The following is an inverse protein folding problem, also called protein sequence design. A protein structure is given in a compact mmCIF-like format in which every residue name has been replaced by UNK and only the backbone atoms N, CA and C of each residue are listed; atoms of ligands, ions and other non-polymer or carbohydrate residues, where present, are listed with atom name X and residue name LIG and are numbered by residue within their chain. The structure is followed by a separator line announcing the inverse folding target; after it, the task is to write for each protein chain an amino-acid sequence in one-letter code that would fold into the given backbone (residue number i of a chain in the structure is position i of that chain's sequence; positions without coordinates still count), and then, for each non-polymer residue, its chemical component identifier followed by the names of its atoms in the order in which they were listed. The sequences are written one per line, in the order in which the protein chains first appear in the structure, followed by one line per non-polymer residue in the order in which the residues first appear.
data_IF_971833528263
#
_entry.id   IF_971833528263
#
_cell.length_a   1.000
_cell.length_b   1.000
_cell.length_c   1.000
_cell.angle_alpha   90.00
_cell.angle_beta   90.00
_cell.angle_gamma   90.00
#
_symmetry.space_group_name_H-M   'P 1'
#
loop_
_entity.id
_entity.type
_entity.pdbx_description
1 polymer ?
#
# COMPACT_ATOMS: atom_id res chain seq x y z
N UNK A 1 11.41 -6.08 33.52
CA UNK A 1 10.65 -5.97 31.84
C UNK A 1 11.85 -6.10 30.68
N UNK A 2 11.14 -6.94 30.08
CA UNK A 2 12.43 -7.56 28.40
C UNK A 2 12.00 -6.53 27.51
N UNK A 3 12.83 -5.68 27.06
CA UNK A 3 12.95 -4.88 26.15
C UNK A 3 12.73 -5.54 24.99
N UNK A 4 12.72 -6.39 24.82
CA UNK A 4 12.77 -7.72 23.13
C UNK A 4 11.09 -7.53 23.26
N UNK A 5 10.81 -7.67 24.57
CA UNK A 5 9.02 -8.22 23.93
C UNK A 5 8.33 -7.07 23.94
N UNK A 6 9.10 -5.78 24.66
CA UNK A 6 8.25 -4.34 24.21
C UNK A 6 8.15 -4.01 22.60
N UNK A 7 9.44 -4.43 21.92
CA UNK A 7 9.67 -4.05 20.57
C UNK A 7 8.76 -5.34 20.06
N UNK A 8 8.94 -6.44 19.97
CA UNK A 8 7.88 -7.27 19.22
C UNK A 8 6.41 -7.09 19.43
N UNK A 9 6.34 -6.72 20.46
CA UNK A 9 4.80 -6.27 20.87
C UNK A 9 4.10 -5.43 19.79
N UNK A 10 5.07 -3.72 19.97
CA UNK A 10 4.53 -2.82 19.03
C UNK A 10 4.66 -3.23 17.87
N UNK A 11 5.61 -3.82 17.23
CA UNK A 11 5.86 -4.58 15.86
C UNK A 11 4.68 -5.17 15.25
N UNK A 12 4.15 -6.01 16.29
CA UNK A 12 3.20 -7.14 15.98
C UNK A 12 1.69 -5.95 15.74
N UNK A 13 1.31 -5.16 17.06
CA UNK A 13 0.56 -4.19 16.31
C UNK A 13 0.63 -2.84 15.87
N UNK A 14 1.85 -2.90 15.59
CA UNK A 14 1.82 -1.69 14.05
C UNK A 14 1.48 -2.62 12.92
N UNK A 15 1.08 -3.93 12.76
CA UNK A 15 1.13 -4.64 11.33
C UNK A 15 -0.48 -4.71 11.88
N UNK A 16 -0.56 -5.72 12.96
CA UNK A 16 -2.17 -5.51 12.75
C UNK A 16 -3.02 -4.20 12.99
N UNK A 17 -2.69 -3.16 13.08
CA UNK A 17 -3.47 -2.32 13.27
C UNK A 17 -3.21 -1.22 11.77
N UNK A 18 -2.66 -1.96 10.26
CA UNK A 18 -2.33 -0.65 9.60
C UNK A 18 -3.32 -0.76 8.90
N UNK A 19 -4.62 -1.58 8.68
CA UNK A 19 -5.91 -1.29 8.06
C UNK A 19 -7.50 -1.24 9.00
N UNK A 20 -6.86 -1.15 10.43
CA UNK A 20 -7.70 -1.30 11.31
C UNK A 20 -8.36 -0.41 12.16
N UNK A 21 -7.53 1.21 11.25
CA UNK A 21 -7.69 2.58 12.14
C UNK A 21 -8.92 2.83 11.20
N UNK A 22 -9.69 3.76 12.52
CA UNK A 22 -11.39 4.21 11.66
C UNK A 22 -10.96 5.41 11.99
N UNK A 23 -11.64 7.00 11.53
CA UNK A 23 -11.76 8.28 11.84
C UNK A 23 -11.95 8.48 13.34
N UNK A 24 -12.54 7.98 13.64
CA UNK A 24 -13.36 7.95 15.38
C UNK A 24 -12.11 7.31 16.21
N UNK A 25 -11.15 6.63 16.63
CA UNK A 25 -10.49 6.43 17.05
C UNK A 25 -9.48 7.12 17.44
N UNK A 26 -9.21 7.70 18.90
CA UNK A 26 -8.35 8.64 19.75
C UNK A 26 -7.27 7.91 20.00
N UNK A 27 -7.21 6.68 20.23
CA UNK A 27 -5.95 6.39 20.91
C UNK A 27 -5.99 5.17 20.89
N UNK A 28 -4.71 4.16 20.90
CA UNK A 28 -4.36 2.99 21.26
C UNK A 28 -3.71 3.20 22.99
N UNK A 29 -3.84 2.53 23.84
CA UNK A 29 -3.09 2.21 24.57
C UNK A 29 -2.51 0.95 25.67
N UNK A 30 -1.00 0.84 25.55
CA UNK A 30 -0.95 -0.69 26.02
C UNK A 30 -0.08 -0.48 27.64
N UNK A 31 -0.35 -1.61 28.26
CA UNK A 31 0.67 -1.58 29.53
C UNK A 31 0.71 -3.49 28.95
N UNK A 32 1.91 -3.15 29.84
CA UNK A 32 2.99 -5.04 30.29
C UNK A 32 2.55 -4.65 31.58
N UNK A 33 1.93 -6.21 32.62
CA UNK A 33 2.14 -6.32 34.00
C UNK A 33 3.17 -7.45 33.77
N UNK A 34 4.24 -7.27 34.95
CA UNK A 34 5.31 -8.20 35.17
C UNK A 34 5.05 -8.63 36.18
N UNK A 35 3.91 -9.54 35.96
CA UNK A 35 3.81 -10.27 37.21
C UNK A 35 4.47 -11.83 36.56
N UNK A 36 4.41 -12.78 37.30
CA UNK A 36 4.87 -14.49 37.31
C UNK A 36 4.64 -15.02 35.47
N UNK A 37 3.38 -14.02 35.06
CA UNK A 37 2.95 -14.55 33.90
C UNK A 37 3.42 -13.07 33.02
N UNK A 38 3.92 -13.44 31.52
CA UNK A 38 3.77 -11.88 30.66
C UNK A 38 2.09 -11.61 30.40
N UNK A 39 1.58 -10.41 30.74
CA UNK A 39 0.08 -10.07 30.36
C UNK A 39 0.66 -8.95 29.46
N UNK A 40 -0.05 -8.20 28.86
CA UNK A 40 -0.55 -6.95 28.21
C UNK A 40 -2.06 -6.99 28.01
N UNK A 41 -2.08 -5.49 28.54
CA UNK A 41 -4.15 -5.25 28.01
C UNK A 41 -3.78 -3.77 26.76
N UNK A 42 -4.25 -4.21 25.75
CA UNK A 42 -4.64 -2.88 25.27
C UNK A 42 -5.66 -2.77 25.08
N UNK A 43 -6.04 -0.98 25.03
CA UNK A 43 -7.47 -0.13 25.07
C UNK A 43 -7.24 0.53 23.94
N UNK A 44 -8.08 0.54 23.14
CA UNK A 44 -8.84 1.11 21.90
C UNK A 44 -10.09 2.33 22.65
N UNK A 45 -9.38 3.46 22.35
CA UNK A 45 -10.17 4.43 22.76
C UNK A 45 -11.07 5.34 21.66
N UNK A 46 -11.88 5.13 21.50
CA UNK A 46 -12.87 5.76 20.81
C UNK A 46 -13.65 7.00 20.98
N UNK A 47 -13.99 8.18 19.99
CA UNK A 47 -14.46 9.02 20.68
C UNK A 47 -15.90 9.44 20.63
N UNK A 48 -16.71 8.05 19.79
CA UNK A 48 -18.35 8.42 19.78
C UNK A 48 -18.75 6.80 20.38
N UNK A 49 -19.36 6.78 19.96
CA UNK A 49 -20.20 5.44 20.36
C UNK A 49 -19.50 4.23 19.58
N UNK A 50 -19.81 3.33 20.21
CA UNK A 50 -18.87 1.53 19.51
C UNK A 50 -19.67 1.07 19.07
N UNK A 51 -19.78 0.37 17.45
CA UNK A 51 -20.71 -0.49 16.76
C UNK A 51 -20.12 -1.62 16.68
N UNK A 52 -20.84 -2.55 15.85
CA UNK A 52 -19.91 -4.08 15.67
C UNK A 52 -18.91 -3.67 14.95
N UNK A 53 -18.61 -2.59 13.73
CA UNK A 53 -17.31 -2.51 13.55
C UNK A 53 -16.20 -2.17 14.03
N UNK A 54 -16.11 -1.45 14.96
CA UNK A 54 -15.29 -1.24 16.23
C UNK A 54 -14.41 -2.33 16.71
N UNK A 55 -15.58 -3.12 17.62
CA UNK A 55 -15.55 -4.27 17.88
C UNK A 55 -14.88 -5.68 17.05
N UNK A 56 -15.32 -5.61 15.71
CA UNK A 56 -14.51 -6.19 14.71
C UNK A 56 -13.33 -6.06 14.61
N UNK A 57 -12.63 -4.83 14.55
CA UNK A 57 -11.03 -4.73 14.22
C UNK A 57 -10.60 -4.25 15.39
N UNK A 58 -11.18 -4.42 16.75
CA UNK A 58 -10.20 -4.65 17.86
C UNK A 58 -10.27 -6.49 17.89
N UNK A 59 -10.98 -6.97 17.48
CA UNK A 59 -11.49 -8.82 17.78
C UNK A 59 -10.05 -9.11 16.89
N UNK A 60 -10.09 -7.82 15.45
CA UNK A 60 -9.25 -8.64 14.05
C UNK A 60 -7.70 -8.59 14.71
N UNK A 61 -7.53 -7.43 15.52
CA UNK A 61 -6.14 -6.83 15.48
C UNK A 61 -5.60 -7.95 16.81
N UNK A 62 -6.44 -8.15 17.84
CA UNK A 62 -6.12 -9.37 19.12
C UNK A 62 -5.77 -10.39 18.57
N UNK A 63 -6.72 -11.03 17.01
CA UNK A 63 -6.27 -12.30 16.39
C UNK A 63 -5.23 -12.19 15.79
N UNK A 64 -4.62 -11.15 14.86
CA UNK A 64 -3.34 -11.36 14.61
C UNK A 64 -2.51 -10.73 15.61
N UNK A 65 -2.38 -10.20 16.69
CA UNK A 65 -1.40 -10.04 17.90
C UNK A 65 -1.22 -11.57 18.42
N UNK A 66 -2.14 -12.37 18.95
CA UNK A 66 -2.36 -13.61 19.01
C UNK A 66 -1.28 -14.83 18.12
N UNK A 67 -1.41 -14.27 16.87
CA UNK A 67 -1.05 -15.24 15.87
C UNK A 67 0.23 -15.00 16.15
N UNK A 68 0.95 -14.09 16.57
CA UNK A 68 2.21 -13.73 16.20
C UNK A 68 3.17 -13.73 17.52
N UNK A 69 2.48 -14.37 18.74
CA UNK A 69 2.73 -14.85 19.49
C UNK A 69 2.73 -16.26 20.09
N UNK A 70 2.26 -17.39 18.59
CA UNK A 70 1.82 -18.54 18.94
C UNK A 70 3.39 -19.70 19.32
N UNK A 71 4.10 -18.91 18.99
CA UNK A 71 6.08 -19.47 19.84
C UNK A 71 6.01 -18.95 21.38
N UNK A 72 5.58 -17.91 21.84
CA UNK A 72 5.61 -17.55 23.06
C UNK A 72 4.75 -19.10 24.04
N UNK A 73 5.22 -19.17 25.07
CA UNK A 73 4.70 -20.59 25.77
C UNK A 73 3.57 -20.19 26.62
N UNK A 74 2.76 -20.84 27.01
CA UNK A 74 1.59 -20.98 26.91
C UNK A 74 0.89 -20.22 28.49
N UNK A 75 1.89 -19.23 28.06
CA UNK A 75 1.73 -18.22 29.34
C UNK A 75 1.12 -16.88 29.59
N UNK A 76 1.21 -16.38 28.13
CA UNK A 76 0.91 -14.78 27.60
C UNK A 76 -0.68 -14.84 27.69
N UNK A 77 -0.82 -13.60 28.57
CA UNK A 77 -2.25 -13.65 28.36
C UNK A 77 -2.47 -11.93 28.03
N UNK A 78 -3.35 -12.02 27.19
CA UNK A 78 -4.20 -10.83 26.39
C UNK A 78 -5.11 -10.29 26.88
N UNK A 79 -5.03 -8.72 26.87
CA UNK A 79 -6.64 -8.38 27.07
C UNK A 79 -7.05 -7.15 26.21
N UNK A 80 -8.23 -7.24 25.40
CA UNK A 80 -8.68 -5.97 24.74
C UNK A 80 -9.70 -5.46 24.77
N UNK A 81 -9.84 -4.01 25.01
CA UNK A 81 -10.64 -3.43 25.64
C UNK A 81 -11.66 -2.16 24.63
N UNK A 82 -12.72 -2.08 24.02
CA UNK A 82 -13.17 -1.32 23.17
C UNK A 82 -13.47 -0.33 24.26
N UNK A 83 -13.53 0.80 24.39
CA UNK A 83 -14.01 1.91 25.32
C UNK A 83 -14.82 3.25 24.77
N UNK A 84 -16.02 3.20 24.57
CA UNK A 84 -16.24 4.90 23.68
C UNK A 84 -16.48 5.42 24.04
N UNK A 85 -16.69 6.67 23.79
CA UNK A 85 -16.84 8.23 24.84
C UNK A 85 -15.91 8.66 25.89
N UNK A 86 -13.88 7.69 25.07
CA UNK A 86 -13.06 7.79 26.13
C UNK A 86 -12.53 9.42 26.12
N UNK A 87 -11.70 9.56 26.99
CA UNK A 87 -11.18 10.21 27.21
C UNK A 87 -9.44 10.71 26.77
N UNK A 88 -8.89 11.30 26.73
CA UNK A 88 -7.12 10.68 25.82
C UNK A 88 -6.25 10.81 27.39
N UNK A 89 -6.67 9.72 28.03
CA UNK A 89 -6.38 9.43 29.31
C UNK A 89 -5.31 7.74 29.48
N UNK A 90 -4.00 8.42 30.09
CA UNK A 90 -3.71 7.16 30.07
C UNK A 90 -3.44 6.21 31.67
N UNK A 91 -4.24 5.10 31.80
CA UNK A 91 -4.54 4.62 33.28
C UNK A 91 -2.53 4.49 33.22
N UNK A 92 -2.74 3.76 35.12
CA UNK A 92 -1.43 3.69 35.62
C UNK A 92 -0.81 2.47 34.64
N UNK A 93 0.23 2.30 34.20
CA UNK A 93 1.25 1.46 34.03
C UNK A 93 0.95 1.27 32.42
N UNK A 94 0.27 2.31 31.84
CA UNK A 94 -0.39 2.14 30.19
C UNK A 94 0.64 3.13 29.50
N UNK A 95 1.14 3.06 28.68
CA UNK A 95 1.55 3.78 27.12
C UNK A 95 1.09 3.87 25.98
N UNK A 96 1.29 5.27 25.40
CA UNK A 96 0.61 5.49 24.31
C UNK A 96 0.76 4.38 23.09
N UNK A 97 0.40 3.75 22.30
CA UNK A 97 1.12 3.13 21.07
C UNK A 97 0.80 3.87 19.83
N UNK A 98 -0.52 4.38 20.18
CA UNK A 98 -0.77 5.50 19.02
C UNK A 98 -1.88 6.52 20.09
N UNK A 99 -1.59 7.46 19.32
CA UNK A 99 -2.86 8.45 19.81
C UNK A 99 -2.82 9.66 18.53
N UNK A 100 -4.12 9.89 18.57
CA UNK A 100 -4.84 11.13 16.99
C UNK A 100 -4.88 12.06 17.44
N UNK A 101 -3.59 12.98 16.76
CA UNK A 101 -3.33 14.28 17.20
C UNK A 101 -5.07 15.07 16.83
N UNK A 102 -5.31 16.02 17.49
CA UNK A 102 -6.94 16.19 17.85
C UNK A 102 -6.25 17.56 18.50
N UNK A 103 -6.24 19.47 18.18
CA UNK A 103 -6.30 20.33 18.09
C UNK A 103 -6.44 20.53 20.07
N UNK A 104 -5.83 21.12 20.27
CA UNK A 104 -6.04 21.36 22.27
C UNK A 104 -7.78 22.42 22.17
N UNK A 105 -8.42 21.44 22.77
CA UNK A 105 -9.77 22.30 22.69
C UNK A 105 -9.49 23.48 23.56
N UNK A 106 -10.07 24.76 22.49
CA UNK A 106 -9.28 25.71 22.98
C UNK A 106 -10.55 26.37 24.38
N UNK A 107 -9.64 26.05 25.34
CA UNK A 107 -10.03 26.58 26.43
C UNK A 107 -11.12 27.51 26.19
N UNK A 108 -12.29 27.09 26.72
CA UNK A 108 -13.49 27.99 26.52
C UNK A 108 -13.16 29.68 26.84
N UNK A 109 -12.66 30.18 25.70
CA UNK A 109 -12.47 31.31 25.79
C UNK A 109 -13.88 32.32 26.72
N UNK A 110 -13.81 33.08 27.55
CA UNK A 110 -15.13 33.20 28.25
C UNK A 110 -15.84 34.50 26.92
N UNK A 111 -17.34 34.59 27.22
CA UNK A 111 -18.15 34.75 26.00
C UNK A 111 -18.02 36.17 25.81
N UNK A 112 -17.56 36.40 25.04
CA UNK A 112 -17.00 38.01 24.79
C UNK A 112 -16.21 38.69 23.50
N UNK A 113 -16.33 38.61 22.09
CA UNK A 113 -16.43 39.37 21.58
C UNK A 113 -16.83 38.46 20.04
N UNK A 114 -18.46 38.52 19.90
CA UNK A 114 -19.13 38.33 18.80
C UNK A 114 -18.31 39.03 17.06
N UNK A 115 -17.63 38.32 16.32
CA UNK A 115 -17.16 38.27 15.00
C UNK A 115 -18.36 37.60 14.42
N UNK A 116 -18.82 37.93 13.12
CA UNK A 116 -19.95 37.87 12.36
C UNK A 116 -18.70 37.41 11.12
N UNK A 117 -19.02 36.39 10.34
CA UNK A 117 -18.22 35.62 9.42
C UNK A 117 -19.11 34.75 8.43
N UNK A 118 -19.33 35.62 7.40
CA UNK A 118 -20.45 35.01 6.30
C UNK A 118 -19.82 34.12 6.08
N UNK A 119 -20.99 33.32 5.54
CA UNK A 119 -21.07 31.96 4.70
C UNK A 119 -21.00 31.68 2.89
N UNK A 120 -19.80 31.20 2.29
CA UNK A 120 -19.96 30.99 1.20
C UNK A 120 -20.38 29.37 1.00
N UNK A 121 -21.11 29.24 0.74
CA UNK A 121 -21.34 27.78 0.48
C UNK A 121 -20.78 27.45 -0.59
N UNK A 122 -20.18 26.09 -1.00
CA UNK A 122 -19.39 25.46 -2.12
C UNK A 122 -19.90 24.03 -1.89
N UNK A 123 -20.76 23.26 -1.64
CA UNK A 123 -20.98 21.70 -1.64
C UNK A 123 -20.78 21.44 -2.61
N UNK A 124 -19.46 20.66 -3.43
CA UNK A 124 -18.99 19.45 -4.21
C UNK A 124 -19.32 18.16 -3.67
N UNK A 125 -20.15 17.75 -3.50
CA UNK A 125 -20.33 15.98 -3.25
C UNK A 125 -19.49 15.31 -4.23
N UNK A 126 -18.27 14.87 -4.03
CA UNK A 126 -17.55 13.82 -4.81
C UNK A 126 -18.29 12.80 -4.27
N UNK A 127 -19.09 11.63 -5.33
CA UNK A 127 -19.73 10.43 -5.08
C UNK A 127 -18.05 9.74 -5.32
N UNK A 128 -17.56 9.06 -4.96
CA UNK A 128 -16.29 7.81 -4.56
C UNK A 128 -17.06 6.60 -5.04
N UNK A 129 -17.60 6.51 -6.14
CA UNK A 129 -18.33 5.13 -6.29
C UNK A 129 -17.19 3.72 -5.76
N UNK A 130 -17.29 3.42 -4.89
CA UNK A 130 -16.84 2.13 -4.13
C UNK A 130 -17.44 0.62 -4.99
N UNK A 131 -16.59 0.62 -6.28
CA UNK A 131 -17.03 -0.41 -7.25
C UNK A 131 -17.25 -1.77 -5.92
N UNK A 132 -18.13 -2.91 -5.64
CA UNK A 132 -18.24 -4.23 -5.23
C UNK A 132 -17.14 -4.24 -4.83
N UNK A 133 -16.92 -4.16 -3.28
CA UNK A 133 -15.98 -5.49 -2.29
C UNK A 133 -16.79 -5.74 -1.69
N UNK A 134 -17.30 -7.48 -1.90
CA UNK A 134 -17.94 -8.06 -1.48
C UNK A 134 -17.21 -8.90 -0.63
N UNK A 135 -16.38 -9.10 0.66
CA UNK A 135 -16.04 -10.04 1.34
C UNK A 135 -15.35 -11.31 0.47
N UNK A 136 -14.14 -11.33 0.79
CA UNK A 136 -13.09 -12.60 0.94
C UNK A 136 -13.75 -13.54 2.01
N UNK A 137 -14.09 -14.67 1.90
CA UNK A 137 -14.13 -15.73 2.74
C UNK A 137 -14.10 -17.54 1.84
N UNK A 138 -12.71 -17.13 1.03
CA UNK A 138 -12.28 -18.05 -0.11
C UNK A 138 -10.98 -18.22 -0.54
N UNK A 139 -10.04 -18.22 0.01
CA UNK A 139 -9.02 -17.86 -0.01
C UNK A 139 -7.89 -18.47 -0.83
N UNK A 140 -8.27 -19.38 -1.58
CA UNK A 140 -8.09 -20.44 -2.81
C UNK A 140 -8.38 -20.11 -4.11
N UNK A 141 -9.67 -20.07 -4.16
CA UNK A 141 -10.26 -19.99 -5.23
C UNK A 141 -10.28 -18.73 -5.79
N UNK A 142 -10.19 -17.58 -5.32
CA UNK A 142 -9.70 -16.17 -5.04
C UNK A 142 -8.40 -15.82 -5.70
N UNK A 143 -7.96 -16.50 -5.38
CA UNK A 143 -6.26 -16.34 -6.40
C UNK A 143 -6.54 -16.80 -7.58
N UNK A 144 -6.35 -18.26 -7.70
CA UNK A 144 -6.70 -18.75 -9.13
C UNK A 144 -7.77 -17.82 -10.21
N UNK A 145 -8.87 -17.78 -9.70
CA UNK A 145 -9.50 -16.90 -10.35
C UNK A 145 -9.03 -15.60 -10.81
N UNK A 146 -8.06 -14.67 -9.72
CA UNK A 146 -7.80 -13.73 -9.86
C UNK A 146 -6.43 -13.72 -11.49
N UNK A 147 -5.92 -14.82 -11.09
CA UNK A 147 -4.54 -14.81 -12.31
C UNK A 147 -5.04 -15.44 -13.44
N UNK A 148 -6.58 -16.05 -13.28
CA UNK A 148 -6.84 -16.06 -14.69
C UNK A 148 -7.42 -15.24 -15.32
N UNK A 149 -8.20 -14.56 -14.71
CA UNK A 149 -8.10 -12.75 -14.86
C UNK A 149 -6.89 -12.04 -15.62
N UNK A 150 -6.50 -12.35 -14.87
CA UNK A 150 -5.11 -11.28 -15.33
C UNK A 150 -4.42 -12.05 -16.78
N UNK A 151 -4.48 -13.21 -16.76
CA UNK A 151 -3.85 -13.75 -18.35
C UNK A 151 -5.08 -13.21 -19.50
N UNK A 152 -5.96 -13.56 -18.90
CA UNK A 152 -7.23 -13.79 -20.02
C UNK A 152 -6.87 -11.83 -20.56
N UNK A 153 -6.86 -11.19 -19.49
CA UNK A 153 -6.35 -9.60 -19.95
C UNK A 153 -5.38 -9.62 -20.85
N UNK A 154 -4.16 -9.83 -20.48
CA UNK A 154 -2.80 -9.83 -21.17
C UNK A 154 -2.94 -10.63 -22.17
N UNK A 155 -3.51 -11.88 -22.48
CA UNK A 155 -3.63 -12.19 -23.88
C UNK A 155 -4.87 -11.73 -24.56
N UNK A 156 -5.24 -10.96 -24.17
CA UNK A 156 -6.35 -10.14 -25.03
C UNK A 156 -5.93 -9.03 -25.74
N UNK A 157 -4.69 -8.75 -25.06
CA UNK A 157 -4.11 -7.32 -25.89
C UNK A 157 -3.51 -8.19 -27.21
N UNK A 158 -3.30 -9.14 -27.52
CA UNK A 158 -2.48 -9.84 -28.86
C UNK A 158 -3.61 -9.48 -29.90
N UNK A 159 -2.61 -8.82 -30.77
CA UNK A 159 -3.34 -8.10 -32.56
C UNK A 159 -3.61 -6.44 -31.66
N UNK A 160 -3.57 -6.03 -30.88
CA UNK A 160 -4.03 -4.62 -30.32
C UNK A 160 -2.75 -3.67 -30.92
N UNK A 161 -2.79 -2.88 -31.12
CA UNK A 161 -1.86 -1.73 -31.70
C UNK A 161 -2.43 -0.55 -30.76
N UNK A 162 -0.81 -0.90 -30.69
CA UNK A 162 -0.23 0.42 -29.47
C UNK A 162 0.50 1.57 -30.10
N UNK A 163 -0.49 2.67 -30.06
CA UNK A 163 -0.25 4.33 -30.30
C UNK A 163 0.80 4.88 -29.63
N UNK A 164 0.25 4.84 -28.29
CA UNK A 164 1.82 5.87 -27.36
C UNK A 164 1.32 5.17 -25.51
N UNK A 165 2.83 5.45 -24.85
CA UNK A 165 2.41 5.00 -23.83
C UNK A 165 2.35 6.01 -22.80
N UNK A 166 2.63 6.42 -21.71
CA UNK A 166 2.19 7.37 -20.59
C UNK A 166 2.32 6.42 -19.39
N UNK A 167 2.88 7.03 -18.11
CA UNK A 167 2.90 6.58 -16.77
C UNK A 167 3.24 7.40 -15.93
N UNK A 168 3.27 7.15 -14.60
CA UNK A 168 4.05 7.65 -13.46
C UNK A 168 5.23 7.03 -13.25
N UNK A 169 6.23 7.52 -13.40
CA UNK A 169 7.07 7.73 -13.10
C UNK A 169 7.89 7.76 -11.75
N UNK A 170 8.46 6.54 -11.10
CA UNK A 170 9.33 6.88 -9.94
C UNK A 170 10.48 7.21 -9.43
N UNK A 171 11.16 8.40 -8.34
CA UNK A 171 12.25 7.93 -8.73
C UNK A 171 12.93 7.40 -8.13
N UNK A 172 14.43 7.13 -8.18
CA UNK A 172 15.22 6.29 -8.42
C UNK A 172 15.86 6.34 -6.71
N UNK A 173 15.81 7.57 -6.72
CA UNK A 173 16.16 8.22 -5.28
C UNK A 173 15.67 9.46 -4.90
N UNK A 174 14.74 9.43 -3.35
CA UNK A 174 13.85 10.21 -3.13
C UNK A 174 14.65 11.89 -3.03
N UNK A 175 15.99 11.71 -2.07
CA UNK A 175 16.72 12.92 -1.25
C UNK A 175 17.55 12.99 -2.16
N UNK A 176 18.28 13.49 -3.36
CA UNK A 176 19.47 14.00 -3.99
C UNK A 176 19.80 15.37 -3.47
N UNK A 177 19.23 16.14 -2.43
CA UNK A 177 19.48 17.33 -2.49
C UNK A 177 18.83 18.63 -3.34
N UNK A 178 19.11 17.92 -4.53
CA UNK A 178 18.58 18.37 -5.47
C UNK A 178 16.79 18.00 -5.63
N UNK A 179 15.90 17.21 -4.92
CA UNK A 179 14.74 16.66 -5.31
C UNK A 179 15.23 14.99 -5.77
N UNK A 180 14.33 14.82 -6.25
CA UNK A 180 13.93 13.28 -6.40
C UNK A 180 15.04 13.08 -7.66
N UNK A 181 15.67 12.11 -7.90
CA UNK A 181 16.58 11.34 -9.11
C UNK A 181 15.94 10.36 -9.85
N UNK A 182 15.38 10.65 -11.19
CA UNK A 182 14.69 9.48 -11.70
C UNK A 182 15.35 8.95 -12.90
N UNK A 183 17.12 9.10 -12.97
CA UNK A 183 17.65 8.17 -13.84
C UNK A 183 19.15 8.11 -13.01
N UNK A 184 19.75 7.26 -13.38
CA UNK A 184 21.06 6.56 -12.65
C UNK A 184 21.77 6.01 -14.03
N UNK A 185 22.90 6.28 -13.65
CA UNK A 185 23.86 5.06 -14.97
C UNK A 185 24.09 3.72 -14.80
N UNK A 186 24.24 3.49 -13.52
CA UNK A 186 23.68 1.64 -13.45
C UNK A 186 22.30 1.07 -13.28
N UNK A 187 21.25 2.17 -13.39
CA UNK A 187 20.03 1.77 -14.06
C UNK A 187 19.49 1.74 -15.38
N UNK A 188 19.30 0.51 -16.08
CA UNK A 188 18.91 0.06 -17.30
C UNK A 188 17.28 0.06 -17.70
N UNK A 189 16.64 0.30 -16.68
CA UNK A 189 15.22 0.55 -16.45
C UNK A 189 14.65 1.27 -16.54
N UNK A 190 13.14 1.22 -16.54
CA UNK A 190 12.15 3.03 -15.92
C UNK A 190 11.52 2.39 -14.81
N UNK A 191 11.45 2.75 -13.77
CA UNK A 191 10.98 2.72 -12.49
C UNK A 191 9.44 3.24 -12.61
N UNK A 192 8.33 2.58 -13.16
CA UNK A 192 7.07 3.24 -13.17
C UNK A 192 5.77 2.63 -11.84
N UNK A 193 5.05 3.27 -11.14
CA UNK A 193 4.06 3.33 -10.35
C UNK A 193 3.19 2.30 -11.19
N UNK A 194 3.05 2.98 -12.60
CA UNK A 194 2.23 2.53 -13.73
C UNK A 194 2.60 2.96 -15.24
N UNK A 195 2.12 1.91 -15.80
CA UNK A 195 2.77 2.12 -16.89
C UNK A 195 1.23 1.86 -17.85
N UNK A 196 0.43 2.77 -18.77
CA UNK A 196 -0.24 2.51 -19.42
C UNK A 196 -0.38 3.14 -21.29
N UNK A 197 -0.80 1.88 -21.65
CA UNK A 197 -0.89 1.71 -23.55
C UNK A 197 -2.11 2.53 -23.38
N UNK A 198 -1.71 2.85 -24.62
CA UNK A 198 -3.40 3.47 -25.38
C UNK A 198 -3.33 2.73 -26.94
N UNK A 199 -4.85 2.56 -27.28
CA UNK A 199 -5.18 1.67 -28.54
C UNK A 199 -5.97 2.35 -29.24
N UNK A 200 -6.12 3.95 -29.97
CA UNK A 200 -7.35 4.46 -30.38
C UNK A 200 -7.86 5.14 -29.20
N UNK A 201 -9.23 4.90 -28.68
CA UNK A 201 -10.20 5.33 -28.14
C UNK A 201 -10.03 4.03 -26.66
N UNK A 202 -9.19 3.01 -26.85
CA UNK A 202 -9.48 2.22 -26.07
C UNK A 202 -7.77 2.38 -24.89
N UNK A 203 -7.66 2.38 -23.58
CA UNK A 203 -6.74 2.39 -22.74
C UNK A 203 -6.67 1.18 -21.91
N UNK A 204 -5.58 0.48 -21.44
CA UNK A 204 -5.08 -0.02 -20.33
C UNK A 204 -4.34 -0.08 -19.76
N UNK A 205 -3.64 0.03 -18.40
CA UNK A 205 -3.21 0.01 -17.40
C UNK A 205 -2.54 -1.09 -16.90
N UNK A 206 -1.15 -0.86 -16.82
CA UNK A 206 -0.38 -2.15 -15.84
C UNK A 206 0.10 -1.04 -14.90
N UNK A 207 -0.41 -1.66 -13.89
CA UNK A 207 0.45 -1.71 -11.87
C UNK A 207 0.97 -2.59 -11.41
N UNK A 208 1.09 -2.66 -10.43
CA UNK A 208 1.49 -3.32 -9.06
C UNK A 208 0.01 -4.12 -8.23
N UNK A 209 -0.44 -5.21 -8.19
CA UNK A 209 -1.10 -5.82 -6.85
C UNK A 209 -0.41 -5.25 -5.76
N UNK A 210 -0.68 -5.01 -5.26
CA UNK A 210 -0.21 -4.95 -3.61
C UNK A 210 -1.39 -5.34 -2.31
N UNK A 211 -0.97 -6.84 -2.18
CA UNK A 211 -1.75 -7.48 -1.06
C UNK A 211 -0.84 -7.92 0.06
N UNK A 212 -1.59 -8.03 1.47
CA UNK A 212 -1.06 -8.58 2.67
C UNK A 212 0.28 -9.62 2.60
N UNK A 213 1.55 -8.90 1.89
CA UNK A 213 3.14 -9.14 1.75
C UNK A 213 3.17 -9.73 -0.01
N UNK A 214 2.41 -9.57 -0.61
CA UNK A 214 2.31 -9.84 -1.62
C UNK A 214 2.46 -9.04 -2.88
N UNK A 215 3.41 -8.89 -3.64
CA UNK A 215 3.79 -8.13 -5.53
C UNK A 215 3.86 -8.84 -6.26
N UNK A 216 3.29 -8.19 -7.25
CA UNK A 216 2.98 -8.45 -8.54
C UNK A 216 2.45 -7.79 -9.70
N UNK A 217 3.00 -7.93 -11.00
CA UNK A 217 2.18 -7.10 -11.99
C UNK A 217 0.32 -6.81 -11.94
N UNK A 218 -0.46 -6.49 -11.56
CA UNK A 218 -1.48 -6.59 -12.99
C UNK A 218 -2.60 -5.22 -13.73
N UNK A 219 -3.27 -5.70 -14.10
CA UNK A 219 -4.06 -5.19 -15.71
C UNK A 219 -5.06 -5.00 -14.71
N UNK A 220 -5.79 -3.58 -15.31
CA UNK A 220 -6.44 -3.13 -14.42
C UNK A 220 -7.37 -2.46 -15.55
N UNK A 221 -8.78 -2.71 -15.91
CA UNK A 221 -9.56 -1.67 -16.64
C UNK A 221 -9.77 -0.33 -16.24
N UNK A 222 -9.11 0.29 -16.66
CA UNK A 222 -9.00 1.90 -16.40
C UNK A 222 -9.33 2.69 -15.13
N UNK A 223 -8.79 2.20 -14.24
CA UNK A 223 -8.85 3.11 -13.11
C UNK A 223 -7.46 3.96 -13.00
N UNK A 224 -7.50 5.10 -13.60
CA UNK A 224 -6.04 6.48 -13.60
C UNK A 224 -5.91 6.95 -12.69
N UNK A 225 -4.58 6.85 -12.20
CA UNK A 225 -3.85 8.26 -12.28
C UNK A 225 -3.71 9.32 -12.89
N UNK A 226 -4.23 10.25 -12.35
CA UNK A 226 -4.31 11.00 -12.98
C UNK A 226 -2.82 12.19 -12.52
N UNK A 227 -1.98 13.20 -13.84
CA UNK A 227 -1.56 13.62 -13.76
C UNK A 227 -1.06 14.73 -12.86
N UNK A 228 -2.68 14.67 -11.84
CA UNK A 228 -2.71 15.61 -10.34
C UNK A 228 -2.23 15.02 -9.37
N UNK A 229 -2.56 13.25 -9.70
CA UNK A 229 -2.03 12.47 -8.48
C UNK A 229 -0.78 12.45 -8.67
N UNK A 230 -0.20 12.44 -8.72
CA UNK A 230 1.67 12.85 -8.96
C UNK A 230 2.04 13.79 -7.75
N UNK A 231 2.75 13.61 -6.41
CA UNK A 231 3.00 14.23 -5.83
C UNK A 231 4.45 13.32 -5.08
N UNK A 232 5.39 13.95 -4.57
CA UNK A 232 6.62 13.88 -4.28
C UNK A 232 7.69 13.09 -5.34
N UNK A 233 7.65 12.06 -5.09
CA UNK A 233 9.12 11.13 -5.62
C UNK A 233 8.33 10.87 -6.94
N UNK A 234 6.79 10.83 -7.32
CA UNK A 234 6.49 10.41 -8.69
C UNK A 234 6.02 11.71 -9.44
N UNK A 235 6.08 11.10 -10.89
CA UNK A 235 5.64 12.26 -11.78
C UNK A 235 5.45 12.10 -12.97
N UNK A 236 4.37 12.26 -13.82
CA UNK A 236 3.64 11.95 -15.15
C UNK A 236 4.76 12.69 -16.42
N UNK A 237 4.93 11.19 -17.42
CA UNK A 237 5.57 11.16 -18.22
C UNK A 237 4.86 10.96 -19.52
N UNK A 238 4.71 11.13 -20.83
CA UNK A 238 5.07 10.49 -21.76
C UNK A 238 6.36 9.39 -22.28
N UNK A 239 6.38 8.05 -22.76
CA UNK A 239 7.57 7.31 -22.57
C UNK A 239 7.64 6.58 -24.14
N UNK A 240 9.14 6.85 -24.48
CA UNK A 240 9.58 6.17 -25.84
C UNK A 240 9.41 4.82 -25.23
N UNK A 241 8.66 4.04 -25.87
CA UNK A 241 8.66 2.50 -25.68
C UNK A 241 8.22 1.79 -27.34
N UNK A 242 8.27 0.74 -27.41
CA UNK A 242 7.91 0.42 -28.77
C UNK A 242 6.59 0.29 -29.41
N UNK A 243 5.75 1.12 -30.26
CA UNK A 243 4.41 1.64 -30.76
C UNK A 243 4.39 0.33 -31.84
N UNK A 244 3.24 0.05 -32.26
CA UNK A 244 2.95 -1.06 -33.27
C UNK A 244 1.71 -2.48 -32.37
N UNK A 245 1.90 -3.29 -33.52
CA UNK A 245 0.77 -4.23 -32.97
C UNK A 245 1.76 -4.99 -32.19
N UNK A 246 0.66 -5.68 -31.46
CA UNK A 246 1.09 -6.58 -30.11
C UNK A 246 0.89 -8.13 -30.75
N UNK A 247 2.12 -8.82 -31.10
CA UNK A 247 1.98 -9.76 -32.10
C UNK A 247 2.31 -11.20 -30.87
N UNK A 248 2.12 -11.10 -29.66
CA UNK A 248 2.43 -11.96 -28.41
C UNK A 248 2.73 -11.39 -27.53
N UNK A 249 2.43 -12.22 -26.14
CA UNK A 249 2.58 -12.29 -25.21
C UNK A 249 2.90 -13.28 -24.00
N UNK A 250 4.12 -13.03 -23.26
CA UNK A 250 4.47 -14.40 -22.89
C UNK A 250 4.43 -13.38 -21.08
N UNK A 251 3.70 -14.84 -20.04
CA UNK A 251 3.62 -14.19 -18.82
C UNK A 251 4.14 -15.52 -17.77
N UNK A 252 5.10 -14.62 -17.34
CA UNK A 252 5.37 -15.82 -15.75
C UNK A 252 5.12 -15.62 -14.49
N UNK A 253 4.42 -16.38 -14.28
CA UNK A 253 4.12 -16.12 -12.92
C UNK A 253 5.63 -16.60 -11.61
N UNK A 254 5.31 -15.87 -10.20
CA UNK A 254 6.14 -16.51 -9.22
C UNK A 254 5.93 -16.96 -8.26
N UNK A 255 5.91 -17.89 -6.79
CA UNK A 255 5.20 -17.70 -5.97
C UNK A 255 3.61 -17.24 -5.90
N UNK A 256 2.87 -17.63 -7.23
CA UNK A 256 1.64 -17.54 -7.08
C UNK A 256 0.70 -16.09 -7.47
N UNK A 257 1.89 -15.34 -8.01
CA UNK A 257 1.97 -13.50 -8.31
C UNK A 257 2.67 -13.18 -9.66
N UNK A 258 1.62 -12.56 -10.49
CA UNK A 258 2.62 -12.61 -11.93
C UNK A 258 3.61 -11.60 -11.95
N UNK A 259 5.03 -12.14 -12.04
CA UNK A 259 6.16 -11.92 -11.91
C UNK A 259 6.39 -10.91 -13.43
N UNK A 260 6.22 -11.44 -14.33
CA UNK A 260 7.06 -10.77 -15.43
C UNK A 260 5.61 -10.80 -16.98
N UNK A 261 5.84 -9.69 -17.25
CA UNK A 261 5.69 -9.73 -18.63
C UNK A 261 6.09 -9.35 -20.26
N UNK A 262 5.92 -10.33 -21.06
CA UNK A 262 7.04 -9.94 -22.40
C UNK A 262 6.13 -9.46 -23.31
N UNK A 263 6.05 -8.67 -24.10
CA UNK A 263 5.05 -8.02 -25.21
C UNK A 263 6.10 -7.80 -26.33
N UNK A 264 5.74 -8.76 -27.40
CA UNK A 264 6.19 -8.26 -28.71
C UNK A 264 5.13 -7.82 -29.50
N UNK A 265 6.15 -6.61 -30.11
CA UNK A 265 5.43 -5.08 -30.56
C UNK A 265 5.98 -5.10 -31.74
N UNK A 266 5.48 -5.32 -33.04
CA UNK A 266 6.03 -5.34 -34.02
C UNK A 266 7.29 -5.52 -34.40
N UNK A 267 7.75 -7.05 -33.82
CA UNK A 267 8.95 -7.59 -33.78
C UNK A 267 9.84 -7.04 -32.55
N UNK A 268 9.21 -6.47 -32.27
CA UNK A 268 10.73 -5.63 -30.76
C UNK A 268 9.87 -6.39 -29.55
N UNK A 269 10.82 -6.89 -28.48
CA UNK A 269 10.69 -6.68 -26.94
C UNK A 269 10.50 -5.93 -25.98
N UNK A 270 9.28 -5.37 -25.16
CA UNK A 270 9.64 -5.08 -24.12
C UNK A 270 8.94 -6.02 -22.71
N UNK A 271 9.88 -6.08 -22.28
CA UNK A 271 9.96 -6.74 -20.77
C UNK A 271 9.40 -5.99 -19.65
N UNK A 272 8.24 -5.87 -19.33
CA UNK A 272 7.76 -5.72 -17.44
C UNK A 272 8.13 -6.60 -16.73
N UNK A 273 8.54 -6.05 -15.42
CA UNK A 273 9.45 -6.68 -14.65
C UNK A 273 8.03 -6.63 -12.80
N UNK A 274 7.50 -7.08 -11.97
CA UNK A 274 7.42 -6.64 -10.92
C UNK A 274 8.92 -6.64 -9.92
N UNK A 275 9.31 -5.05 -9.29
CA UNK A 275 10.00 -5.24 -8.88
C UNK A 275 10.43 -3.71 -7.99
N UNK A 276 11.06 -3.36 -7.35
CA UNK A 276 11.65 -2.05 -6.94
C UNK A 276 13.66 -1.52 -6.54
N UNK A 277 13.30 -0.52 -7.19
CA UNK A 277 15.15 0.00 -6.71
C UNK A 277 14.67 0.90 -5.76
N UNK A 278 15.46 0.11 -3.94
CA UNK A 278 15.77 0.91 -3.39
C UNK A 278 17.00 1.50 -2.84
N UNK A 279 17.06 2.72 -2.48
CA UNK A 279 18.12 3.21 -2.31
C UNK A 279 18.50 2.67 -1.00
N UNK A 280 19.50 2.12 -0.59
CA UNK A 280 20.37 1.87 1.00
C UNK A 280 20.77 3.10 2.01
N UNK A 281 21.01 3.25 3.11
CA UNK A 281 21.29 4.14 4.29
C UNK A 281 23.14 4.85 3.34
N UNK A 282 23.62 3.73 2.66
CA UNK A 282 25.24 4.17 1.96
C UNK A 282 24.84 4.52 0.46
N UNK A 283 23.56 4.96 0.01
CA UNK A 283 23.39 5.60 -1.33
C UNK A 283 23.64 4.32 -2.56
N UNK A 284 23.82 3.22 -2.19
CA UNK A 284 23.33 1.84 -3.09
C UNK A 284 21.88 1.91 -3.69
N UNK A 285 22.24 1.45 -4.48
CA UNK A 285 20.57 1.35 -5.07
C UNK A 285 20.74 -0.55 -5.25
N UNK A 286 19.38 -1.16 -4.29
CA UNK A 286 19.23 -2.69 -4.71
C UNK A 286 18.24 -2.63 -5.61
N UNK A 287 18.03 -3.75 -5.77
CA UNK A 287 16.78 -4.00 -6.97
C UNK A 287 16.24 -5.43 -6.57
N UNK A 288 14.74 -5.30 -5.77
CA UNK A 288 13.94 -6.01 -4.87
C UNK A 288 13.00 -6.79 -6.17
N UNK A 289 12.92 -7.72 -6.23
CA UNK A 289 11.70 -8.51 -7.32
C UNK A 289 10.70 -8.48 -5.85
N UNK A 290 9.14 -8.94 -6.83
CA UNK A 290 8.11 -8.55 -6.59
C UNK A 290 7.80 -7.77 -5.50
N UNK A 291 8.05 -6.51 -6.21
CA UNK A 291 7.91 -5.34 -5.24
C UNK A 291 7.00 -3.93 -5.88
N UNK A 292 6.90 -3.01 -5.27
CA UNK A 292 6.34 -2.09 -5.41
C UNK A 292 5.64 -1.36 -6.56
N UNK A 293 6.73 -1.51 -7.61
CA UNK A 293 6.99 -1.10 -9.00
C UNK A 293 6.45 -1.63 -10.27
N UNK A 294 6.38 -1.55 -11.50
CA UNK A 294 6.60 -2.35 -12.65
C UNK A 294 8.26 -1.39 -13.11
N UNK A 295 9.15 -2.60 -13.38
CA UNK A 295 10.45 -2.17 -13.85
C UNK A 295 10.41 -2.31 -15.75
N UNK A 296 10.65 -1.30 -16.36
CA UNK A 296 10.34 -1.57 -17.92
C UNK A 296 11.46 -1.81 -18.28
N UNK A 297 12.16 -2.75 -19.24
CA UNK A 297 13.10 -3.19 -19.56
C UNK A 297 12.90 -3.27 -21.32
N UNK A 298 13.65 -2.06 -22.57
CA UNK A 298 13.53 -1.83 -23.62
C UNK A 298 14.34 -2.66 -24.13
N UNK A 299 15.41 -3.67 -23.22
CA UNK A 299 15.81 -4.92 -23.91
C UNK A 299 15.91 -6.03 -22.96
N UNK A 300 15.07 -7.17 -23.23
CA UNK A 300 15.28 -7.53 -22.36
C UNK A 300 16.56 -8.49 -21.66
N UNK A 301 17.48 -8.41 -22.47
CA UNK A 301 18.68 -8.72 -21.43
C UNK A 301 19.41 -8.07 -20.76
N UNK A 302 18.84 -6.87 -20.49
CA UNK A 302 19.02 -6.21 -19.18
C UNK A 302 18.68 -6.13 -18.13
N UNK A 303 17.64 -7.20 -18.35
CA UNK A 303 17.16 -7.71 -17.26
C UNK A 303 17.98 -8.89 -16.30
N UNK A 304 19.03 -9.38 -17.21
CA UNK A 304 19.13 -11.10 -16.86
C UNK A 304 20.77 -10.29 -16.58
N UNK A 305 21.25 -8.75 -16.20
CA UNK A 305 22.16 -8.03 -15.70
C UNK A 305 21.61 -7.66 -14.52
N UNK A 306 21.02 -7.45 -14.40
CA UNK A 306 20.18 -7.25 -13.14
C UNK A 306 20.52 -8.14 -11.69
N UNK A 307 21.42 -7.21 -10.45
CA UNK A 307 21.31 -8.21 -9.28
C UNK A 307 20.11 -8.07 -8.63
N UNK A 308 18.98 -9.10 -8.44
CA UNK A 308 17.99 -9.08 -8.07
C UNK A 308 18.20 -9.50 -6.18
N UNK A 309 17.53 -9.06 -5.52
CA UNK A 309 17.42 -9.22 -3.92
C UNK A 309 16.57 -10.23 -3.72
#
# INVERSE_FOLDING_TARGET
MDAELWTRLRLSLQRAMWESVTSDLRGVAIALDDAERPAFRVRFLYAGAVGDLQEELVSLVETYLVSDFNEVPDSLTTSFSVIPHAARELEEGEHWFFLRWEPEAEESVRPGHTRRATAAEGHGTYESGTGDREALTSGTIEIDDWLARQRNLLEALVGVTVTSWDGVEMAIREDSGDGPQFTDPQVRFLQLAWLRLRSGPDEQTIGVYQGDGWFGLCVEAAGRPSPQDCYGIMRWRALDLPVGRIDGVKIDFDEGTLARITLTIDGRDLLLVAGEVCETLDGRLEVHRLDESVLVFRDPVEAEKVHWM
#
